data_IF_565933015536
#
_entry.id   IF_565933015536
#
_cell.length_a   1.000
_cell.length_b   1.000
_cell.length_c   1.000
_cell.angle_alpha   90.00
_cell.angle_beta   90.00
_cell.angle_gamma   90.00
#
_symmetry.space_group_name_H-M   'P 1'
#
loop_
_entity.id
_entity.type
_entity.pdbx_description
1 polymer ?
#
# COMPACT_ATOMS: atom_id res chain seq x y z
N UNK A 1 -6.16 -3.83 4.41
CA UNK A 1 -4.81 -3.50 3.24
C UNK A 1 -3.54 -4.05 4.12
N UNK A 2 -2.28 -4.26 4.11
CA UNK A 2 -1.04 -4.67 4.14
C UNK A 2 -0.22 -4.26 3.30
N UNK A 3 0.31 -3.58 3.76
CA UNK A 3 1.30 -2.56 2.32
C UNK A 3 0.92 -2.36 1.05
N UNK A 4 0.24 -1.67 1.00
CA UNK A 4 -0.48 -1.66 -0.02
C UNK A 4 -1.51 -2.55 -0.55
N UNK A 5 -1.48 -4.08 -0.37
CA UNK A 5 -1.85 -5.35 -0.77
C UNK A 5 -3.21 -5.46 -0.03
N UNK A 6 -3.79 -6.06 -0.37
CA UNK A 6 -5.24 -6.90 0.79
C UNK A 6 -4.41 -8.57 1.20
N UNK A 7 -4.87 -8.98 2.43
CA UNK A 7 -4.61 -10.06 3.04
C UNK A 7 -4.18 -11.01 1.85
N UNK A 8 -3.28 -11.60 2.05
CA UNK A 8 -3.10 -12.85 0.74
C UNK A 8 -2.92 -12.89 -0.56
N UNK A 9 -3.00 -11.15 -1.25
CA UNK A 9 -2.68 -10.87 -2.33
C UNK A 9 -1.56 -11.23 -3.06
N UNK A 10 -0.84 -11.62 -2.15
CA UNK A 10 0.55 -11.97 -2.75
C UNK A 10 0.96 -13.70 -2.84
N UNK A 11 -0.14 -14.37 -2.45
CA UNK A 11 -0.08 -15.77 -2.19
C UNK A 11 -1.39 -16.31 -3.21
N UNK A 12 -0.82 -17.61 -3.55
CA UNK A 12 -1.65 -18.38 -4.51
C UNK A 12 -1.93 -19.45 -3.72
N UNK A 13 -3.20 -20.45 -3.30
CA UNK A 13 -3.65 -21.43 -2.85
C UNK A 13 -4.44 -22.41 -4.09
N UNK A 14 -3.77 -21.98 -5.01
CA UNK A 14 -4.80 -22.76 -5.85
C UNK A 14 -6.12 -22.61 -6.20
N UNK A 15 -6.51 -23.94 -7.03
CA UNK A 15 -8.60 -23.75 -7.17
C UNK A 15 -9.07 -23.25 -6.21
N UNK A 16 -8.95 -23.61 -4.88
CA UNK A 16 -9.31 -23.16 -3.62
C UNK A 16 -8.74 -22.23 -2.77
N UNK A 17 -8.40 -20.94 -3.52
CA UNK A 17 -7.84 -19.50 -3.12
C UNK A 17 -8.79 -19.15 -2.34
N UNK A 18 -10.05 -18.56 -2.65
CA UNK A 18 -11.35 -18.42 -2.02
C UNK A 18 -11.62 -18.82 -0.93
N UNK A 19 -11.52 -20.23 -0.74
CA UNK A 19 -12.30 -20.63 0.63
C UNK A 19 -11.37 -20.70 1.66
N UNK A 20 -9.96 -21.42 1.09
CA UNK A 20 -8.83 -20.55 1.70
C UNK A 20 -8.66 -19.17 2.24
N UNK A 21 -8.68 -18.25 1.87
CA UNK A 21 -8.54 -16.70 2.49
C UNK A 21 -9.73 -17.05 3.73
N UNK A 22 -10.81 -17.48 3.62
CA UNK A 22 -11.98 -17.12 4.52
C UNK A 22 -11.54 -18.26 5.65
N UNK A 23 -11.24 -19.28 5.48
CA UNK A 23 -10.38 -19.87 6.73
C UNK A 23 -9.50 -19.25 7.33
N UNK A 24 -8.50 -18.91 6.74
CA UNK A 24 -7.36 -18.05 7.46
C UNK A 24 -7.90 -16.63 8.07
N UNK A 25 -8.19 -15.98 7.11
CA UNK A 25 -9.42 -14.41 8.17
C UNK A 25 -10.38 -15.12 9.23
N UNK A 26 -11.11 -16.14 9.17
CA UNK A 26 -11.70 -16.50 10.18
C UNK A 26 -11.09 -17.42 11.69
N UNK A 27 -9.54 -17.83 11.13
CA UNK A 27 -8.90 -18.19 12.20
C UNK A 27 -7.75 -16.84 12.57
N UNK A 28 -8.21 -15.30 12.14
CA UNK A 28 -7.24 -14.88 12.39
C UNK A 28 -5.66 -15.47 12.27
N UNK A 29 -5.29 -15.58 11.55
CA UNK A 29 -3.64 -15.97 10.59
C UNK A 29 -3.50 -15.13 10.60
N UNK A 30 -2.16 -14.46 10.72
CA UNK A 30 -1.55 -12.98 10.37
C UNK A 30 -1.09 -13.88 8.94
N UNK A 31 -1.18 -12.94 7.83
CA UNK A 31 -0.32 -12.95 6.25
C UNK A 31 1.11 -12.98 6.54
N UNK A 32 1.87 -13.71 5.67
CA UNK A 32 3.25 -14.15 5.95
C UNK A 32 4.01 -12.34 5.42
N UNK A 33 4.84 -11.79 6.07
CA UNK A 33 5.47 -10.80 5.84
C UNK A 33 6.95 -10.70 6.45
N UNK A 34 7.39 -9.26 6.40
CA UNK A 34 9.23 -9.36 6.56
C UNK A 34 9.57 -9.26 8.03
N UNK A 35 8.50 -9.00 9.25
CA UNK A 35 9.13 -8.63 10.35
C UNK A 35 9.52 -7.48 10.82
N UNK A 36 9.28 -7.05 10.16
CA UNK A 36 9.68 -5.53 10.94
C UNK A 36 8.91 -4.58 12.10
N UNK A 37 9.88 -3.82 12.48
CA UNK A 37 8.68 -3.38 13.21
C UNK A 37 7.30 -2.89 13.08
N UNK A 38 7.12 -2.28 11.94
CA UNK A 38 6.16 -2.23 11.24
C UNK A 38 4.98 -3.26 11.34
N UNK A 39 5.56 -4.06 10.36
CA UNK A 39 4.64 -5.37 10.38
C UNK A 39 4.09 -5.85 11.74
N UNK A 40 5.13 -5.99 12.97
CA UNK A 40 5.03 -6.70 14.39
C UNK A 40 3.60 -5.77 15.30
N UNK A 41 3.77 -4.28 14.67
CA UNK A 41 2.42 -3.26 15.03
C UNK A 41 1.60 -3.83 14.42
N UNK A 42 1.15 -3.82 13.01
CA UNK A 42 0.45 -4.27 12.32
C UNK A 42 -0.27 -5.83 13.30
N UNK A 43 0.46 -6.43 12.74
CA UNK A 43 -0.01 -7.64 13.38
C UNK A 43 -0.66 -7.61 15.19
N UNK A 44 0.38 -6.88 16.08
CA UNK A 44 -0.62 -6.50 17.24
C UNK A 44 -2.01 -5.86 17.04
N UNK A 45 -2.18 -5.00 16.36
CA UNK A 45 -3.62 -4.46 15.66
C UNK A 45 -4.32 -5.57 15.43
N UNK A 46 -4.04 -6.93 14.70
CA UNK A 46 -5.15 -7.94 13.78
C UNK A 46 -5.40 -8.44 15.49
N UNK A 47 -4.55 -9.51 15.85
CA UNK A 47 -4.50 -9.73 17.31
C UNK A 47 -5.54 -8.93 17.92
N UNK A 48 -5.83 -7.79 17.85
CA UNK A 48 -6.17 -6.99 19.33
C UNK A 48 -5.53 -6.85 20.78
N UNK A 49 -4.21 -6.64 20.31
CA UNK A 49 -3.16 -6.61 21.71
C UNK A 49 -3.46 -5.06 22.07
N UNK A 50 -3.44 -4.41 21.41
CA UNK A 50 -3.61 -2.85 21.83
C UNK A 50 -5.11 -2.75 22.58
N UNK A 51 -5.05 -2.34 24.03
CA UNK A 51 -6.66 -1.68 24.96
C UNK A 51 -6.78 -0.34 24.21
N UNK A 52 -6.09 0.31 23.81
CA UNK A 52 -6.68 1.42 23.26
C UNK A 52 -6.07 2.37 22.10
N UNK A 53 -6.48 3.03 21.12
CA UNK A 53 -5.89 3.65 20.72
C UNK A 53 -5.08 4.98 20.75
N UNK A 54 -4.91 5.06 21.98
CA UNK A 54 -4.05 6.02 22.75
C UNK A 54 -2.43 4.72 22.61
N UNK A 55 -2.97 3.83 23.17
CA UNK A 55 -1.86 2.86 23.06
C UNK A 55 -0.95 2.62 22.12
N UNK A 56 -2.06 2.62 20.97
CA UNK A 56 -1.21 2.15 19.80
C UNK A 56 -0.79 3.58 19.06
N UNK A 57 -1.34 4.73 19.28
CA UNK A 57 -0.07 5.84 18.84
C UNK A 57 0.65 5.80 19.39
N UNK A 58 0.91 6.16 20.72
CA UNK A 58 2.62 5.96 21.33
C UNK A 58 3.57 5.33 20.98
N UNK A 59 3.14 3.89 20.69
CA UNK A 59 4.10 2.83 19.77
C UNK A 59 4.48 3.19 18.44
N UNK A 60 3.47 3.68 18.27
CA UNK A 60 3.28 4.10 16.18
C UNK A 60 4.38 5.24 16.23
N UNK A 61 4.35 6.14 17.08
CA UNK A 61 5.43 7.46 17.79
C UNK A 61 6.63 6.77 17.76
N UNK A 62 6.96 5.43 18.33
CA UNK A 62 8.63 5.09 18.56
C UNK A 62 9.12 4.48 16.93
N UNK A 63 8.09 4.10 16.03
CA UNK A 63 8.80 3.93 15.00
C UNK A 63 9.69 5.22 14.15
N UNK A 64 11.12 4.67 14.10
CA UNK A 64 11.68 5.54 13.33
C UNK A 64 11.32 5.82 12.18
N UNK A 65 11.35 7.14 12.00
CA UNK A 65 10.97 7.88 10.89
C UNK A 65 9.64 8.34 10.71
N UNK A 66 8.75 8.30 11.56
CA UNK A 66 7.06 8.72 11.58
C UNK A 66 7.31 10.24 11.85
N UNK A 67 8.40 10.82 12.11
CA UNK A 67 8.49 12.53 11.85
C UNK A 67 8.92 12.73 10.46
N UNK A 68 9.64 11.70 9.36
CA UNK A 68 9.30 11.55 8.11
C UNK A 68 7.78 11.42 7.56
N UNK A 69 6.79 11.45 8.56
CA UNK A 69 5.38 11.03 8.43
C UNK A 69 4.40 12.30 8.52
N UNK A 70 5.17 13.02 8.50
CA UNK A 70 4.23 14.48 7.58
C UNK A 70 4.48 13.71 6.26
N UNK A 71 2.69 13.33 6.12
CA UNK A 71 2.65 13.49 4.25
C UNK A 71 3.34 14.79 4.21
N UNK A 72 4.65 14.33 3.16
CA UNK A 72 5.13 15.31 2.87
C UNK A 72 4.26 15.82 1.46
N UNK A 73 3.67 17.03 2.35
CA UNK A 73 2.78 17.61 1.18
C UNK A 73 3.53 17.77 -0.31
N UNK A 74 3.25 17.28 -1.10
CA UNK A 74 4.21 17.06 -1.83
C UNK A 74 4.47 18.53 -2.51
N UNK A 75 5.44 18.96 -3.09
CA UNK A 75 5.52 20.12 -3.09
C UNK A 75 4.93 20.82 -4.07
N UNK A 76 4.85 21.82 -4.12
CA UNK A 76 3.61 22.44 -5.34
C UNK A 76 4.21 21.91 -6.57
N UNK A 77 5.62 22.21 -6.71
CA UNK A 77 6.79 22.02 -7.49
C UNK A 77 6.60 20.76 -8.08
N UNK A 78 6.96 19.75 -7.20
CA UNK A 78 7.12 17.93 -7.31
C UNK A 78 5.58 17.67 -8.36
N UNK A 79 4.35 18.33 -8.30
CA UNK A 79 2.89 18.04 -8.44
C UNK A 79 3.02 19.25 -9.64
N UNK A 80 3.51 19.92 -9.88
CA UNK A 80 3.55 20.62 -11.13
C UNK A 80 4.05 19.74 -12.09
N UNK A 81 5.45 19.38 -11.72
CA UNK A 81 6.44 18.73 -12.70
C UNK A 81 5.82 17.52 -12.96
N UNK A 82 5.59 16.45 -12.50
CA UNK A 82 4.78 15.23 -12.97
C UNK A 82 3.27 15.93 -13.38
N UNK A 83 2.58 16.65 -13.16
CA UNK A 83 1.52 16.89 -14.37
C UNK A 83 2.24 17.03 -15.34
N UNK A 84 3.13 17.91 -16.19
CA UNK A 84 3.86 18.15 -16.51
C UNK A 84 4.24 16.93 -17.85
N UNK A 85 4.58 15.86 -16.82
CA UNK A 85 5.49 14.70 -17.71
C UNK A 85 4.02 14.10 -18.35
N UNK A 86 3.05 14.14 -17.06
CA UNK A 86 1.92 13.50 -17.94
C UNK A 86 1.49 13.76 -18.64
N UNK A 87 1.15 15.30 -18.66
CA UNK A 87 0.54 15.83 -20.18
C UNK A 87 1.03 15.74 -21.13
N UNK A 88 2.42 15.74 -21.47
CA UNK A 88 3.70 15.43 -22.32
C UNK A 88 3.51 13.88 -23.10
N UNK A 89 3.20 12.80 -22.31
CA UNK A 89 3.12 11.55 -22.51
C UNK A 89 1.78 11.57 -23.09
N UNK A 90 0.73 11.85 -23.05
CA UNK A 90 -0.69 11.97 -23.31
C UNK A 90 -0.61 12.46 -24.74
N UNK A 91 0.31 14.05 -25.26
CA UNK A 91 0.54 14.44 -26.05
C UNK A 91 0.98 13.69 -27.08
N UNK A 92 2.07 13.31 -26.77
CA UNK A 92 2.73 12.06 -27.63
C UNK A 92 2.29 10.60 -27.82
N UNK A 93 1.20 10.42 -27.00
CA UNK A 93 0.37 9.06 -27.47
C UNK A 93 -0.08 9.76 -28.62
N UNK A 94 -1.03 10.78 -28.22
CA UNK A 94 -2.04 11.33 -29.38
C UNK A 94 -1.10 11.49 -31.10
N UNK A 95 0.28 12.41 -31.24
CA UNK A 95 0.41 12.21 -31.77
C UNK A 95 1.06 11.12 -32.52
N UNK A 96 1.49 10.00 -31.78
CA UNK A 96 1.39 8.72 -32.58
C UNK A 96 0.69 7.74 -33.10
N UNK A 97 -0.54 8.32 -32.70
CA UNK A 97 -2.47 7.74 -33.09
C UNK A 97 -2.57 8.65 -34.74
N UNK A 98 -2.04 9.88 -34.34
CA UNK A 98 -2.58 10.68 -35.81
C UNK A 98 -1.40 10.14 -36.54
N UNK A 99 0.05 9.60 -36.84
CA UNK A 99 0.82 9.41 -37.23
C UNK A 99 0.62 7.77 -38.10
N UNK A 100 -0.21 7.24 -37.37
CA UNK A 100 -0.36 5.82 -37.60
C UNK A 100 -1.37 5.46 -38.65
N UNK A 101 -2.43 7.01 -38.46
CA UNK A 101 -3.81 6.98 -39.43
C UNK A 101 -3.70 7.68 -40.98
N UNK A 102 -2.14 8.10 -41.19
CA UNK A 102 -1.90 8.79 -42.42
C UNK A 102 -0.97 7.81 -43.38
N UNK A 103 -1.15 6.43 -43.12
CA UNK A 103 -0.54 5.04 -43.92
C UNK A 103 -1.46 4.76 -44.64
#
# INVERSE_FOLDING_TARGET
MIRGYEPYDNEWFGERHGPVIVDLLQKMMFPKTDDNQVDNIIRSCWHGEYDSIQRLSATVKLLDGVDSGRSMVMKEEDYKSRQGECKQLLANRLLDIVKTNEG
#
